data_IF_938077826003
#
_entry.id   IF_938077826003
#
_cell.length_a   1.000
_cell.length_b   1.000
_cell.length_c   1.000
_cell.angle_alpha   90.00
_cell.angle_beta   90.00
_cell.angle_gamma   90.00
#
_symmetry.space_group_name_H-M   'P 1'
#
loop_
_entity.id
_entity.type
_entity.pdbx_description
1 polymer ?
#
# COMPACT_ATOMS: atom_id res chain seq x y z
N UNK A 1 63.41 12.79 15.39
CA UNK A 1 62.28 12.03 14.29
C UNK A 1 61.30 11.45 14.49
N UNK A 2 60.62 11.88 15.80
CA UNK A 2 58.92 11.97 16.27
C UNK A 2 57.98 12.99 15.49
N UNK A 3 58.74 13.55 15.45
CA UNK A 3 58.09 14.47 14.41
C UNK A 3 57.68 14.75 12.99
N UNK A 4 57.78 14.15 12.28
CA UNK A 4 57.39 13.48 11.06
C UNK A 4 56.51 12.78 10.91
N UNK A 5 56.17 11.91 11.97
CA UNK A 5 55.37 10.51 11.98
C UNK A 5 53.72 11.02 12.29
N UNK A 6 54.29 12.01 13.18
CA UNK A 6 53.10 12.63 13.82
C UNK A 6 52.14 13.34 12.30
N UNK A 7 52.25 13.98 11.89
CA UNK A 7 51.96 14.57 9.81
C UNK A 7 51.61 13.30 9.03
N UNK A 8 52.13 12.34 9.03
CA UNK A 8 51.80 11.42 8.18
C UNK A 8 50.73 10.32 8.53
N UNK A 9 50.67 9.82 10.22
CA UNK A 9 49.60 9.02 11.04
C UNK A 9 48.24 9.84 10.45
N UNK A 10 48.19 11.68 10.78
CA UNK A 10 47.04 12.40 10.65
C UNK A 10 46.90 11.72 9.36
N UNK A 11 47.40 12.51 7.98
CA UNK A 11 47.11 12.05 6.98
C UNK A 11 46.50 10.53 6.53
N UNK A 12 47.25 9.84 7.04
CA UNK A 12 46.53 8.56 6.76
C UNK A 12 45.23 8.42 7.76
N UNK A 13 45.06 8.83 8.91
CA UNK A 13 43.82 8.70 9.29
C UNK A 13 42.46 9.59 8.89
N UNK A 14 43.54 10.98 7.76
CA UNK A 14 42.23 11.58 7.55
C UNK A 14 41.92 10.71 5.76
N UNK A 15 42.50 9.99 5.08
CA UNK A 15 42.39 9.07 3.96
C UNK A 15 41.54 8.01 4.28
N UNK A 16 41.66 7.23 5.61
CA UNK A 16 41.00 5.78 5.54
C UNK A 16 39.62 6.56 5.96
N UNK A 17 39.63 7.60 6.78
CA UNK A 17 38.03 8.13 7.09
C UNK A 17 37.25 8.65 5.67
N UNK A 18 38.40 9.06 4.71
CA UNK A 18 37.32 9.40 3.47
C UNK A 18 36.61 8.14 2.81
N UNK A 19 38.05 6.92 2.35
CA UNK A 19 37.68 5.92 1.84
C UNK A 19 36.74 5.08 2.42
N UNK A 20 36.21 5.17 4.10
CA UNK A 20 35.26 4.69 4.28
C UNK A 20 33.85 5.35 4.64
N UNK A 21 33.62 6.57 3.92
CA UNK A 21 32.54 7.54 3.75
C UNK A 21 31.98 7.33 2.23
N UNK A 22 30.86 6.84 2.06
CA UNK A 22 30.48 6.78 1.01
C UNK A 22 29.54 7.74 0.50
N UNK A 23 30.73 8.46 -0.30
CA UNK A 23 30.05 9.78 -0.86
C UNK A 23 28.79 9.08 -2.14
N UNK A 24 28.83 7.99 -2.26
CA UNK A 24 27.91 7.69 -3.78
C UNK A 24 26.78 6.88 -3.40
N UNK A 25 26.16 7.02 -2.34
CA UNK A 25 24.87 6.37 -1.64
C UNK A 25 23.61 7.03 -2.66
N UNK A 26 23.03 5.79 -3.62
CA UNK A 26 22.10 5.95 -4.58
C UNK A 26 21.30 7.01 -3.42
N UNK A 27 20.02 7.51 -4.03
CA UNK A 27 19.47 8.18 -3.62
C UNK A 27 18.05 7.06 -2.74
N UNK A 28 18.07 6.89 -1.59
CA UNK A 28 17.80 6.02 -1.39
C UNK A 28 18.14 5.51 0.34
N UNK A 29 18.21 6.07 1.48
CA UNK A 29 18.46 5.10 2.80
C UNK A 29 17.63 4.60 2.76
N UNK A 30 17.77 4.59 4.55
CA UNK A 30 16.31 3.60 5.03
C UNK A 30 14.89 4.43 5.60
N UNK A 31 15.20 5.96 5.02
CA UNK A 31 14.39 6.85 5.81
C UNK A 31 14.14 7.51 4.53
N UNK A 32 14.47 7.68 3.10
CA UNK A 32 14.29 7.98 1.72
C UNK A 32 12.51 7.91 1.33
N UNK A 33 12.26 8.18 2.16
CA UNK A 33 10.80 8.57 1.66
C UNK A 33 11.24 9.18 0.11
N UNK A 34 10.21 7.97 -0.51
CA UNK A 34 10.22 8.83 -2.32
C UNK A 34 9.72 10.19 -2.32
N UNK A 35 10.29 11.07 -2.77
CA UNK A 35 9.65 11.98 -3.38
C UNK A 35 8.40 12.07 -4.47
N UNK A 36 8.37 10.81 -5.06
CA UNK A 36 6.96 10.68 -5.62
C UNK A 36 6.22 9.77 -4.79
N UNK A 37 4.76 10.02 -4.91
CA UNK A 37 3.89 9.38 -3.92
C UNK A 37 3.77 7.94 -4.25
N UNK A 38 3.38 7.15 -3.40
CA UNK A 38 3.06 5.86 -3.63
C UNK A 38 2.24 5.00 -4.65
N UNK A 39 2.80 4.87 -5.79
CA UNK A 39 2.68 4.27 -7.12
C UNK A 39 1.49 2.63 -6.92
N UNK A 40 0.83 2.72 -7.62
CA UNK A 40 -0.37 1.19 -7.95
C UNK A 40 0.59 0.65 -8.24
N UNK A 41 0.47 -0.66 -7.56
CA UNK A 41 1.05 -2.25 -8.01
C UNK A 41 0.83 -2.53 -9.48
N UNK A 42 1.69 -3.46 -10.05
CA UNK A 42 1.66 -3.97 -11.49
C UNK A 42 0.26 -4.26 -11.72
N UNK A 43 -0.24 -4.42 -13.06
CA UNK A 43 -1.51 -4.97 -13.28
C UNK A 43 -0.85 -6.61 -13.64
N UNK A 44 -2.27 -7.16 -13.56
CA UNK A 44 -1.92 -9.06 -13.43
C UNK A 44 -3.04 -9.50 -13.76
N UNK A 45 -3.41 -10.67 -14.43
CA UNK A 45 -4.13 -11.76 -14.77
C UNK A 45 -4.51 -11.26 -16.32
N UNK A 46 -5.79 -12.32 -16.85
CA UNK A 46 -6.30 -12.41 -18.07
C UNK A 46 -6.81 -10.72 -18.40
N UNK A 47 -5.66 -10.34 -19.94
CA UNK A 47 -6.29 -9.47 -20.32
C UNK A 47 -5.79 -7.49 -19.58
N UNK A 48 -4.84 -8.14 -18.41
CA UNK A 48 -4.10 -6.96 -17.28
C UNK A 48 -5.26 -6.30 -16.64
N UNK A 49 -6.38 -7.09 -16.52
CA UNK A 49 -7.53 -6.79 -15.24
C UNK A 49 -7.53 -6.59 -13.92
N UNK A 50 -6.69 -7.38 -13.12
CA UNK A 50 -6.32 -7.36 -11.96
C UNK A 50 -4.80 -6.66 -11.60
N UNK A 51 -4.60 -6.34 -10.60
CA UNK A 51 -3.83 -5.96 -9.50
C UNK A 51 -3.02 -6.53 -8.51
N UNK A 52 -1.42 -6.38 -8.60
CA UNK A 52 -1.05 -7.62 -7.60
C UNK A 52 -1.19 -6.92 -5.92
N UNK A 53 -1.36 -8.12 -5.41
CA UNK A 53 -1.66 -7.52 -3.58
C UNK A 53 -0.17 -8.12 -3.00
N UNK A 54 0.38 -8.89 -3.54
CA UNK A 54 1.39 -9.91 -3.14
C UNK A 54 2.23 -10.90 -3.89
N UNK A 55 3.73 -11.26 -3.68
CA UNK A 55 4.11 -11.37 -5.07
C UNK A 55 3.53 -13.10 -5.34
N UNK A 56 2.20 -13.87 -5.40
CA UNK A 56 1.48 -14.72 -5.74
C UNK A 56 -0.16 -14.65 -5.17
N UNK A 57 -0.45 -13.37 -5.77
CA UNK A 57 -1.57 -12.81 -5.51
C UNK A 57 -2.15 -11.83 -6.62
N UNK A 58 -3.05 -11.94 -7.32
CA UNK A 58 -3.42 -11.31 -8.25
C UNK A 58 -5.05 -10.99 -7.88
N UNK A 59 -5.42 -9.79 -7.61
CA UNK A 59 -6.95 -9.87 -7.57
C UNK A 59 -8.04 -8.92 -8.56
N UNK A 60 -8.93 -8.50 -8.84
CA UNK A 60 -9.53 -7.53 -10.00
C UNK A 60 -11.11 -7.95 -9.63
N UNK A 61 -11.64 -6.19 -10.19
CA UNK A 61 -13.46 -6.40 -10.04
C UNK A 61 -13.84 -7.46 -11.19
N UNK A 62 -14.67 -8.73 -11.02
CA UNK A 62 -15.25 -9.47 -11.53
C UNK A 62 -13.64 -10.65 -11.99
N UNK A 63 -12.92 -10.53 -11.60
CA UNK A 63 -11.84 -11.48 -11.84
C UNK A 63 -11.77 -12.37 -10.38
N UNK A 64 -12.31 -11.99 -9.62
CA UNK A 64 -11.86 -12.43 -8.07
C UNK A 64 -10.54 -11.92 -7.85
N UNK A 65 -9.93 -13.30 -6.72
CA UNK A 65 -8.90 -13.60 -6.90
C UNK A 65 -7.98 -14.66 -7.47
N UNK A 66 -7.17 -14.68 -7.79
CA UNK A 66 -5.86 -15.60 -8.37
C UNK A 66 -4.75 -15.97 -7.79
N UNK A 67 -4.64 -16.44 -6.44
CA UNK A 67 -3.47 -17.01 -6.05
C UNK A 67 -2.56 -18.22 -6.10
N UNK A 68 -1.49 -18.18 -6.32
CA UNK A 68 -0.53 -18.75 -6.63
C UNK A 68 -0.44 -19.67 -8.16
N UNK A 69 -1.01 -18.84 -8.94
CA UNK A 69 -1.35 -18.97 -10.25
C UNK A 69 0.22 -18.85 -10.88
N UNK A 70 -0.35 -19.11 -12.24
CA UNK A 70 0.46 -18.76 -13.63
C UNK A 70 0.40 -17.10 -13.87
N UNK A 71 -1.29 -16.94 -13.41
CA UNK A 71 -1.71 -15.05 -13.78
C UNK A 71 -1.03 -14.52 -12.56
N UNK A 72 -0.90 -14.50 -11.36
CA UNK A 72 -0.04 -14.57 -10.40
C UNK A 72 1.58 -14.14 -9.75
N UNK A 73 2.13 -14.95 -11.15
CA UNK A 73 3.74 -15.22 -10.99
C UNK A 73 4.43 -13.69 -11.55
N UNK A 74 3.77 -12.66 -12.77
CA UNK A 74 4.19 -11.72 -12.48
C UNK A 74 4.46 -10.75 -11.31
N UNK A 75 3.76 -10.78 -10.37
CA UNK A 75 3.72 -10.53 -9.28
C UNK A 75 4.92 -10.19 -8.38
N UNK A 76 5.56 -11.40 -8.39
CA UNK A 76 7.34 -11.33 -7.45
C UNK A 76 8.02 -10.39 -8.43
N UNK A 77 7.66 -9.80 -9.49
CA UNK A 77 8.55 -8.51 -10.11
C UNK A 77 8.57 -7.31 -9.26
N UNK A 78 7.41 -6.86 -8.75
CA UNK A 78 7.47 -6.09 -7.62
C UNK A 78 8.07 -6.31 -6.58
N UNK A 79 8.73 -7.04 -5.99
CA UNK A 79 10.21 -7.60 -5.25
C UNK A 79 11.52 -6.67 -5.40
N UNK A 80 11.61 -6.97 -6.45
CA UNK A 80 13.17 -6.54 -7.64
C UNK A 80 12.50 -4.70 -7.70
N UNK A 81 11.23 -4.18 -7.44
CA UNK A 81 11.21 -2.87 -7.78
C UNK A 81 11.32 -1.96 -6.43
N UNK A 82 12.69 -1.22 -6.44
CA UNK A 82 12.53 -0.10 -5.41
C UNK A 82 11.73 1.08 -5.04
N UNK A 83 10.76 1.05 -5.86
CA UNK A 83 9.37 2.15 -5.19
C UNK A 83 8.96 1.49 -5.23
N UNK A 84 7.91 1.97 -3.55
CA UNK A 84 6.75 1.12 -2.86
C UNK A 84 5.68 1.52 -3.78
N UNK A 85 4.57 0.22 -3.84
CA UNK A 85 3.18 0.42 -4.51
C UNK A 85 2.41 -0.17 -3.39
N UNK A 86 1.27 0.25 -4.39
CA UNK A 86 0.07 -0.24 -3.16
C UNK A 86 -0.96 -0.39 -4.05
N UNK A 87 -1.76 -2.18 -3.92
CA UNK A 87 -2.78 -2.27 -4.54
C UNK A 87 -4.16 -1.20 -4.56
N UNK A 88 -4.90 -1.79 -4.62
CA UNK A 88 -6.01 -0.58 -4.96
C UNK A 88 -7.24 -0.91 -4.13
N UNK A 89 -8.25 -0.56 -3.88
CA UNK A 89 -9.65 -0.42 -2.92
C UNK A 89 -9.35 -0.09 -1.67
N UNK A 90 -10.13 0.34 -0.96
CA UNK A 90 -10.40 0.77 0.60
C UNK A 90 -9.70 -0.14 1.53
N UNK A 91 -9.07 0.45 3.02
CA UNK A 91 -8.79 -0.58 3.68
C UNK A 91 -9.24 -1.63 4.52
N UNK A 92 -8.84 -2.58 4.47
CA UNK A 92 -10.02 -3.76 4.86
C UNK A 92 -9.39 -4.11 6.10
N UNK A 93 -9.96 -5.16 7.14
CA UNK A 93 -9.36 -5.84 8.36
C UNK A 93 -8.34 -5.26 9.32
N UNK A 94 -8.17 -5.89 10.29
CA UNK A 94 -7.01 -5.54 11.19
C UNK A 94 -5.59 -5.42 10.75
N UNK A 95 -5.15 -6.58 9.85
CA UNK A 95 -3.94 -6.61 9.50
C UNK A 95 -3.13 -5.48 8.09
N UNK A 96 -3.97 -4.26 7.94
CA UNK A 96 -3.89 -3.45 6.81
C UNK A 96 -4.05 -3.91 5.93
N UNK A 97 -5.22 -4.42 5.34
CA UNK A 97 -5.70 -4.97 3.85
C UNK A 97 -6.42 -4.33 3.23
N UNK A 98 -6.32 -4.77 2.26
CA UNK A 98 -7.02 -3.65 0.99
C UNK A 98 -8.55 -5.05 0.54
N UNK A 99 -9.61 -3.51 -0.21
CA UNK A 99 -10.50 -4.88 -0.57
C UNK A 99 -10.35 -4.77 -1.97
N UNK A 100 -9.90 -6.49 -2.75
CA UNK A 100 -9.32 -6.48 -3.73
C UNK A 100 -10.23 -7.08 -4.35
N UNK A 101 -11.60 -7.60 -3.91
CA UNK A 101 -12.54 -7.78 -5.17
C UNK A 101 -13.79 -7.50 -4.28
N UNK A 102 -15.22 -7.76 -4.69
CA UNK A 102 -16.38 -7.69 -3.81
C UNK A 102 -16.42 -8.83 -3.13
N UNK A 103 -16.64 -8.58 -1.63
CA UNK A 103 -16.21 -9.32 0.10
C UNK A 103 -15.21 -10.02 -0.02
N UNK A 104 -13.83 -9.32 -0.44
CA UNK A 104 -12.92 -10.24 -0.59
C UNK A 104 -11.70 -9.46 0.03
N UNK A 105 -11.24 -9.34 1.23
CA UNK A 105 -10.33 -8.28 1.83
C UNK A 105 -8.76 -9.06 1.79
N UNK A 106 -7.65 -8.54 1.03
CA UNK A 106 -6.52 -9.10 0.98
C UNK A 106 -5.08 -7.80 0.94
N UNK A 107 -4.15 -9.19 1.49
CA UNK A 107 -3.10 -8.34 1.90
C UNK A 107 -1.98 -9.32 1.36
N UNK A 108 -0.08 -8.91 1.58
CA UNK A 108 0.83 -9.36 0.74
C UNK A 108 0.77 -10.90 1.07
N UNK A 109 0.25 -11.35 1.84
CA UNK A 109 0.12 -13.25 2.61
C UNK A 109 -1.24 -13.69 2.28
N UNK A 110 -2.24 -13.72 2.11
CA UNK A 110 -3.36 -14.35 1.77
C UNK A 110 -4.75 -12.91 1.69
N UNK A 111 -5.84 -13.81 1.35
CA UNK A 111 -7.23 -13.46 0.98
C UNK A 111 -8.45 -14.08 1.91
N UNK A 112 -8.99 -13.01 2.81
CA UNK A 112 -10.32 -13.46 3.67
C UNK A 112 -11.27 -12.55 3.49
N UNK A 113 -12.08 -13.33 3.43
CA UNK A 113 -13.67 -13.05 2.89
C UNK A 113 -14.14 -11.52 4.21
N UNK A 114 -14.44 -10.69 3.75
CA UNK A 114 -15.17 -9.44 4.87
C UNK A 114 -16.08 -8.42 3.74
N UNK A 115 -17.55 -8.60 4.99
CA UNK A 115 -18.01 -7.58 4.46
C UNK A 115 -18.38 -6.26 4.22
N UNK A 116 -17.10 -5.77 4.73
CA UNK A 116 -16.87 -4.75 4.52
C UNK A 116 -16.13 -3.91 3.18
N UNK A 117 -16.13 -5.19 2.41
CA UNK A 117 -16.07 -5.46 0.68
C UNK A 117 -17.25 -5.66 0.16
N UNK A 118 -17.84 -5.76 0.48
CA UNK A 118 -19.38 -6.36 -0.24
C UNK A 118 -19.62 -4.72 -0.66
N UNK A 119 -19.37 -3.91 -1.91
CA UNK A 119 -19.87 -3.12 -2.74
C UNK A 119 -20.12 -1.47 -2.17
N UNK A 120 -18.67 -0.97 -1.86
CA UNK A 120 -18.71 0.83 -2.91
C UNK A 120 -18.04 0.47 -3.72
N UNK A 121 -17.98 0.50 -4.94
CA UNK A 121 -16.99 0.78 -6.34
C UNK A 121 -17.32 2.20 -6.41
N UNK A 122 -16.09 3.04 -5.53
CA UNK A 122 -15.86 3.28 -5.92
C UNK A 122 -14.85 4.37 -5.02
N UNK A 123 -13.35 4.62 -5.67
CA UNK A 123 -12.29 4.47 -4.68
C UNK A 123 -11.18 5.34 -5.95
N UNK A 124 -11.95 5.95 -7.14
CA UNK A 124 -10.56 6.68 -7.91
C UNK A 124 -11.31 8.13 -8.49
N UNK A 125 -11.32 8.92 -7.95
CA UNK A 125 -11.40 10.04 -8.39
C UNK A 125 -11.00 11.45 -6.89
N UNK A 126 -10.17 12.20 -6.53
CA UNK A 126 -10.40 12.74 -5.53
C UNK A 126 -10.95 14.58 -6.09
N UNK A 127 -11.59 14.55 -6.48
CA UNK A 127 -12.07 16.11 -6.66
C UNK A 127 -13.98 16.07 -7.18
N UNK A 128 -14.03 16.58 -5.85
CA UNK A 128 -15.12 17.05 -5.54
C UNK A 128 -15.84 17.24 -4.36
N UNK A 129 -15.35 18.29 -3.43
CA UNK A 129 -15.97 18.69 -2.52
C UNK A 129 -17.40 19.67 -2.73
N UNK A 130 -18.82 18.37 -1.97
CA UNK A 130 -19.84 19.34 -2.27
C UNK A 130 -20.67 18.51 -0.91
N UNK A 131 -20.74 18.62 -0.08
CA UNK A 131 -21.80 18.90 0.89
C UNK A 131 -22.97 18.62 0.31
N UNK A 132 -24.36 17.45 0.16
CA UNK A 132 -25.61 17.98 -0.34
C UNK A 132 -26.07 17.35 0.74
N UNK A 133 -26.13 17.36 1.74
CA UNK A 133 -26.64 16.56 3.14
C UNK A 133 -28.35 16.49 2.59
N UNK A 134 -28.91 15.85 1.84
CA UNK A 134 -30.31 15.62 1.68
C UNK A 134 -31.37 15.78 3.27
N UNK A 135 -32.35 16.19 2.89
CA UNK A 135 -33.00 16.55 4.12
C UNK A 135 -33.67 14.56 4.43
N UNK A 136 -33.64 14.04 3.31
CA UNK A 136 -33.94 12.30 3.47
C UNK A 136 -32.99 11.41 3.95
N UNK A 137 -31.31 11.98 4.39
CA UNK A 137 -30.84 10.94 5.09
C UNK A 137 -30.37 11.58 6.40
N UNK A 138 -31.30 12.75 6.88
CA UNK A 138 -31.66 12.97 8.17
C UNK A 138 -32.37 12.35 8.98
N UNK A 139 -33.28 12.43 7.85
CA UNK A 139 -34.95 11.36 8.39
C UNK A 139 -34.84 10.12 8.59
N UNK A 140 -33.54 9.87 7.70
CA UNK A 140 -33.31 8.25 7.79
C UNK A 140 -32.67 7.97 8.88
N UNK A 141 -31.97 8.53 9.88
CA UNK A 141 -30.76 8.88 10.72
C UNK A 141 -32.10 8.93 12.03
N UNK A 142 -32.57 9.58 12.01
CA UNK A 142 -33.77 10.24 13.08
C UNK A 142 -34.74 8.63 12.84
N UNK A 143 -35.17 8.17 12.16
CA UNK A 143 -36.11 6.53 12.36
C UNK A 143 -34.84 5.41 12.65
N UNK A 144 -33.48 5.65 12.58
CA UNK A 144 -32.58 4.69 12.87
C UNK A 144 -32.72 4.55 14.81
N UNK A 145 -32.35 5.89 14.62
CA UNK A 145 -32.49 5.75 16.73
C UNK A 145 -33.69 6.04 17.43
N UNK A 146 -35.10 6.65 16.85
CA UNK A 146 -36.12 5.91 17.06
C UNK A 146 -36.72 4.92 17.23
N UNK A 147 -35.70 3.76 16.36
CA UNK A 147 -36.25 2.43 16.18
C UNK A 147 -35.57 1.93 17.46
N UNK A 148 -34.79 2.26 17.88
CA UNK A 148 -33.54 1.46 18.89
C UNK A 148 -33.87 1.72 20.41
N UNK A 149 -35.30 2.63 20.68
CA UNK A 149 -35.49 3.31 21.71
C UNK A 149 -37.21 2.47 22.50
N UNK A 150 -37.48 1.21 21.66
CA UNK A 150 -38.79 0.89 21.80
C UNK A 150 -38.71 -0.71 22.52
N UNK A 151 -37.34 -1.57 22.72
CA UNK A 151 -37.05 -2.16 23.08
C UNK A 151 -36.86 -2.74 24.21
N UNK A 152 -37.65 -2.26 25.46
CA UNK A 152 -37.79 -2.39 26.58
C UNK A 152 -39.17 -2.43 26.98
N UNK A 153 -39.48 -3.04 27.32
CA UNK A 153 -40.62 -3.69 28.24
C UNK A 153 -40.94 -5.01 28.12
#
# INVERSE_FOLDING_TARGET
MHHCLLPLCVLGLLALSSACYIQNCPRGGKRALPEGGIRQCMSCGPGDRGRCFGPSICCGEGLGCLLGSAASAHCEEENYLLTPCQAGGRPCGPEGGRCASSGLCCNSEGCMVDSDCLGETDATDPSQSSSRNSPTDLLLRLLHVASRGQSDY
#
